data_IF_641554543254
#
_entry.id   IF_641554543254
#
_cell.length_a   1.000
_cell.length_b   1.000
_cell.length_c   1.000
_cell.angle_alpha   90.00
_cell.angle_beta   90.00
_cell.angle_gamma   90.00
#
_symmetry.space_group_name_H-M   'P 1'
#
loop_
_entity.id
_entity.type
_entity.pdbx_description
1 polymer ?
#
# COMPACT_ATOMS: atom_id res chain seq x y z
N UNK A 1 -10.35 5.01 28.97
CA UNK A 1 -10.41 5.22 28.18
C UNK A 1 -9.26 3.77 27.20
N UNK A 2 -9.15 2.69 28.04
CA UNK A 2 -8.13 1.84 27.96
C UNK A 2 -8.88 0.20 27.77
N UNK A 3 -10.20 0.07 27.32
CA UNK A 3 -10.96 -0.86 27.36
C UNK A 3 -11.11 -1.35 25.69
N UNK A 4 -11.30 -0.44 24.78
CA UNK A 4 -11.81 -0.49 23.19
C UNK A 4 -10.33 -1.12 22.63
N UNK A 5 -9.16 -1.21 23.14
CA UNK A 5 -7.83 -2.13 21.93
C UNK A 5 -8.25 -3.68 21.78
N UNK A 6 -8.65 -3.82 23.44
CA UNK A 6 -8.68 -5.05 23.83
C UNK A 6 -9.79 -5.64 23.53
N UNK A 7 -10.88 -5.01 23.72
CA UNK A 7 -12.29 -5.28 22.51
C UNK A 7 -12.04 -5.79 21.17
N UNK A 8 -11.67 -4.96 20.48
CA UNK A 8 -11.24 -4.25 18.99
C UNK A 8 -10.44 -5.98 18.11
N UNK A 9 -8.69 -6.60 19.00
CA UNK A 9 -8.40 -7.67 19.11
C UNK A 9 -8.97 -8.76 19.24
N UNK A 10 -9.90 -9.16 20.10
CA UNK A 10 -10.66 -10.20 20.46
C UNK A 10 -11.77 -10.35 19.23
N UNK A 11 -12.42 -9.40 19.34
CA UNK A 11 -13.32 -9.80 17.91
C UNK A 11 -12.82 -9.66 16.46
N UNK A 12 -11.61 -9.01 16.47
CA UNK A 12 -11.14 -9.58 15.27
C UNK A 12 -10.54 -11.18 15.49
N UNK A 13 -10.06 -11.32 16.51
CA UNK A 13 -9.34 -12.84 16.46
C UNK A 13 -10.63 -14.17 16.17
N UNK A 14 -11.85 -13.91 16.70
CA UNK A 14 -13.18 -14.79 16.14
C UNK A 14 -13.72 -14.30 14.72
N UNK A 15 -13.46 -13.21 14.13
CA UNK A 15 -13.74 -12.93 12.74
C UNK A 15 -12.71 -13.77 11.88
N UNK A 16 -11.10 -13.81 12.31
CA UNK A 16 -9.83 -15.04 11.46
C UNK A 16 -10.76 -16.21 11.89
N UNK A 17 -10.20 -16.58 12.64
CA UNK A 17 -10.86 -17.93 12.94
C UNK A 17 -11.90 -18.54 12.11
N UNK A 18 -13.22 -17.87 12.29
CA UNK A 18 -14.13 -17.88 11.39
C UNK A 18 -13.90 -18.23 9.87
N UNK A 19 -12.93 -17.36 9.93
CA UNK A 19 -12.87 -17.14 8.37
C UNK A 19 -11.89 -18.20 7.91
N UNK A 20 -10.98 -18.93 8.85
CA UNK A 20 -10.11 -20.10 8.44
C UNK A 20 -8.54 -19.77 8.27
N UNK A 21 -8.43 -17.94 8.53
CA UNK A 21 -7.43 -16.96 8.37
C UNK A 21 -5.96 -18.01 9.07
N UNK A 22 -6.53 -17.61 10.75
CA UNK A 22 -5.73 -18.78 11.79
C UNK A 22 -6.22 -17.43 12.72
N UNK A 23 -5.57 -17.84 14.20
CA UNK A 23 -5.30 -17.62 15.55
C UNK A 23 -4.27 -16.02 15.47
N UNK A 24 -3.36 -15.97 14.66
CA UNK A 24 -2.18 -15.47 15.02
C UNK A 24 -2.34 -13.45 14.21
N UNK A 25 -3.38 -13.85 13.06
CA UNK A 25 -3.51 -12.46 12.62
C UNK A 25 -3.68 -11.61 13.55
N UNK A 26 -3.55 -10.21 13.37
CA UNK A 26 -3.75 -9.22 14.21
C UNK A 26 -4.33 -7.71 13.22
N UNK A 27 -5.11 -6.78 13.83
CA UNK A 27 -5.75 -5.96 12.85
C UNK A 27 -4.67 -5.11 12.52
N UNK A 28 -3.31 -5.29 12.67
CA UNK A 28 -2.21 -4.55 12.18
C UNK A 28 -2.36 -5.15 10.48
N UNK A 29 -2.27 -6.63 10.22
CA UNK A 29 -2.29 -6.94 8.79
C UNK A 29 -3.16 -6.48 7.75
N UNK A 30 -4.05 -5.89 8.44
CA UNK A 30 -4.90 -5.09 7.78
C UNK A 30 -4.83 -3.99 6.63
N UNK A 31 -4.08 -3.73 7.36
CA UNK A 31 -3.27 -2.45 7.20
C UNK A 31 -2.06 -2.49 5.88
N UNK A 32 -1.18 -4.09 6.24
CA UNK A 32 -0.44 -4.38 5.10
C UNK A 32 -1.72 -5.10 4.14
N UNK A 33 -2.81 -5.36 4.10
CA UNK A 33 -3.31 -5.73 3.30
C UNK A 33 -3.90 -4.57 2.21
N UNK A 34 -4.22 -3.59 3.19
CA UNK A 34 -4.82 -2.38 2.46
C UNK A 34 -3.89 -1.69 1.47
N UNK A 35 -2.50 -1.58 2.28
CA UNK A 35 -1.48 -1.23 1.36
C UNK A 35 -0.97 -2.12 0.20
N UNK A 36 -0.83 -3.51 -0.09
CA UNK A 36 -0.70 -4.38 -0.98
C UNK A 36 -1.61 -4.25 -2.12
N UNK A 37 -2.87 -3.98 -1.74
CA UNK A 37 -4.03 -4.22 -3.26
C UNK A 37 -4.24 -2.96 -3.39
N UNK A 38 -3.73 -1.39 -2.76
CA UNK A 38 -3.56 -0.12 -3.28
C UNK A 38 -2.10 -0.14 -4.43
N UNK A 39 -0.93 -0.97 -3.75
CA UNK A 39 0.00 -1.05 -4.61
C UNK A 39 -0.54 -2.01 -6.33
N UNK A 40 -1.25 -3.22 -5.37
CA UNK A 40 -1.41 -3.84 -7.11
C UNK A 40 -1.95 -3.28 -8.14
N UNK A 41 -2.84 -1.89 -7.57
CA UNK A 41 -3.67 -1.22 -8.51
C UNK A 41 -2.71 0.12 -8.70
N UNK A 42 -1.48 -0.07 -8.61
CA UNK A 42 -0.92 1.05 -9.15
C UNK A 42 -0.84 2.22 -8.55
N UNK A 43 -1.32 2.45 -7.05
CA UNK A 43 -1.79 3.90 -7.10
C UNK A 43 -0.12 4.43 -6.35
N UNK A 44 0.05 5.55 -6.26
CA UNK A 44 1.63 6.03 -6.39
C UNK A 44 1.78 5.87 -4.68
N UNK A 45 2.70 5.89 -4.29
CA UNK A 45 3.60 5.31 -3.24
C UNK A 45 3.32 6.57 -2.09
N UNK A 46 3.15 7.82 -3.03
CA UNK A 46 2.72 9.18 -2.07
C UNK A 46 1.77 8.99 -1.59
N UNK A 47 0.59 8.26 -2.42
CA UNK A 47 -0.60 8.65 -2.27
C UNK A 47 -1.06 7.45 -1.36
N UNK A 48 -0.34 6.58 -1.25
CA UNK A 48 -0.59 5.63 -0.20
C UNK A 48 -0.22 5.81 1.39
N UNK A 49 1.13 6.65 1.14
CA UNK A 49 1.27 6.63 2.54
C UNK A 49 0.50 8.21 2.85
N UNK A 50 0.10 8.78 2.05
CA UNK A 50 -0.52 9.67 3.20
C UNK A 50 -2.44 9.12 3.40
N UNK A 51 -2.72 8.23 2.60
CA UNK A 51 -4.06 7.51 3.22
C UNK A 51 -3.79 6.56 4.59
N UNK A 52 -2.17 6.27 4.70
CA UNK A 52 -1.73 5.42 6.26
C UNK A 52 -1.53 6.39 6.93
N UNK A 53 -1.08 7.56 6.73
CA UNK A 53 -0.98 8.96 7.86
C UNK A 53 0.78 8.65 8.10
N UNK A 54 1.38 8.31 6.84
CA UNK A 54 2.65 8.21 7.42
C UNK A 54 3.57 9.47 6.89
N UNK A 55 4.44 10.11 7.94
CA UNK A 55 5.05 11.36 7.25
C UNK A 55 6.00 11.54 6.43
N UNK A 56 6.48 10.46 5.93
CA UNK A 56 7.40 9.96 4.90
C UNK A 56 7.00 8.86 4.09
N UNK A 57 7.39 8.37 2.65
CA UNK A 57 6.92 7.52 1.41
C UNK A 57 7.90 6.27 1.94
N UNK A 58 9.06 6.71 3.21
CA UNK A 58 10.30 5.65 2.69
C UNK A 58 9.70 4.47 2.74
N UNK A 59 8.85 4.35 4.34
CA UNK A 59 8.64 2.81 4.48
C UNK A 59 7.65 2.31 3.89
N UNK A 60 6.57 3.30 2.33
CA UNK A 60 5.90 2.54 1.52
C UNK A 60 7.06 2.16 0.18
N UNK A 61 7.71 2.92 -0.05
CA UNK A 61 8.68 2.89 -1.11
C UNK A 61 9.74 1.27 -0.54
N UNK A 62 10.30 1.38 0.56
CA UNK A 62 10.86 0.39 0.75
C UNK A 62 10.09 -1.55 0.63
N UNK A 63 8.79 -1.33 1.07
CA UNK A 63 8.37 -2.42 1.29
C UNK A 63 7.22 -2.77 -0.01
N UNK A 64 6.62 -2.10 -0.77
CA UNK A 64 5.96 -1.76 -1.69
C UNK A 64 6.78 -2.09 -3.20
N UNK A 65 7.94 -1.61 -2.96
CA UNK A 65 8.88 -1.97 -4.63
C UNK A 65 8.51 -2.39 -5.27
N UNK A 66 7.42 -2.53 -5.51
CA UNK A 66 7.65 -4.00 -7.00
C UNK A 66 7.23 -3.33 -8.06
N UNK A 67 6.85 -1.84 -8.04
CA UNK A 67 6.17 -1.38 -9.48
C UNK A 67 7.54 -0.45 -9.72
N UNK A 68 8.38 -0.49 -9.56
CA UNK A 68 9.80 0.40 -10.08
C UNK A 68 9.92 -0.17 -11.19
N UNK A 69 9.73 -0.96 -11.70
CA UNK A 69 10.04 -1.52 -13.35
C UNK A 69 9.30 -1.00 -14.59
N UNK A 70 8.06 -0.31 -14.28
CA UNK A 70 7.13 -0.39 -15.39
C UNK A 70 7.12 1.43 -15.46
N UNK A 71 7.41 2.22 -13.63
CA UNK A 71 7.72 2.89 -14.15
C UNK A 71 8.94 4.30 -14.54
N UNK A 72 10.55 3.29 -15.08
CA UNK A 72 11.05 4.08 -15.41
C UNK A 72 10.68 3.99 -16.86
N UNK A 73 10.14 2.97 -17.29
CA UNK A 73 9.89 3.13 -19.09
C UNK A 73 8.27 3.96 -19.47
N UNK A 74 7.72 3.98 -18.47
CA UNK A 74 6.60 5.38 -18.35
C UNK A 74 7.51 6.58 -18.34
N UNK A 75 8.59 7.04 -17.79
CA UNK A 75 9.07 7.64 -17.51
C UNK A 75 9.81 8.15 -19.23
N UNK A 76 10.30 6.86 -19.84
CA UNK A 76 11.00 7.16 -20.91
C UNK A 76 9.97 7.60 -21.98
N UNK A 77 8.76 6.95 -22.51
CA UNK A 77 7.50 7.51 -22.94
C UNK A 77 7.53 9.07 -22.96
N UNK A 78 6.98 9.04 -21.78
CA UNK A 78 6.69 9.97 -21.41
C UNK A 78 7.49 11.24 -22.03
N UNK A 79 8.96 11.34 -22.14
CA UNK A 79 9.87 11.91 -22.43
C UNK A 79 10.24 11.92 -23.95
N UNK A 80 10.04 10.63 -24.30
CA UNK A 80 9.74 10.89 -26.41
C UNK A 80 8.94 11.75 -26.89
N UNK A 81 7.82 11.62 -25.89
CA UNK A 81 6.10 12.59 -26.49
C UNK A 81 7.01 13.69 -26.10
N UNK A 82 7.38 14.44 -25.27
CA UNK A 82 7.65 15.66 -24.89
C UNK A 82 8.41 15.86 -26.03
N UNK A 83 9.80 15.41 -26.49
CA UNK A 83 10.36 15.76 -27.38
C UNK A 83 10.75 15.59 -28.80
N UNK A 84 9.39 14.71 -29.07
CA UNK A 84 9.06 14.67 -30.44
C UNK A 84 8.29 15.71 -30.69
N UNK A 85 7.49 16.68 -30.13
CA UNK A 85 6.51 17.61 -29.87
C UNK A 85 7.31 18.80 -30.73
N UNK A 86 8.71 19.17 -30.17
CA UNK A 86 9.72 20.24 -30.08
C UNK A 86 10.65 19.73 -31.91
N UNK A 87 10.57 18.79 -32.48
CA UNK A 87 11.47 18.63 -33.52
C UNK A 87 10.63 18.69 -34.98
N UNK A 88 9.68 19.46 -35.08
CA UNK A 88 8.85 20.43 -36.15
C UNK A 88 8.74 21.38 -36.29
#
# INVERSE_FOLDING_TARGET
MKTAHWYVRREFKKITTAAGIGEDWCPRELRHSFMSLLSAHRVASEEIARLVGHSSTHVTETVYRQEIRPALTDGAVVMDEIFKSRAG
#
